data_IF_108234405508
#
_entry.id   IF_108234405508
#
_cell.length_a   1.000
_cell.length_b   1.000
_cell.length_c   1.000
_cell.angle_alpha   90.00
_cell.angle_beta   90.00
_cell.angle_gamma   90.00
#
_symmetry.space_group_name_H-M   'P 1'
#
loop_
_entity.id
_entity.type
_entity.pdbx_description
1 polymer ?
#
# COMPACT_ATOMS: atom_id res chain seq x y z
N UNK A 1 -36.21 8.26 0.55
CA UNK A 1 -35.20 8.08 -0.69
C UNK A 1 -34.04 9.35 -0.66
N UNK A 2 -32.94 9.16 -0.18
CA UNK A 2 -32.13 9.96 -0.06
C UNK A 2 -31.20 10.40 -1.44
N UNK A 3 -31.27 11.11 -1.77
CA UNK A 3 -30.50 11.59 -3.08
C UNK A 3 -29.20 11.26 -2.61
N UNK A 4 -28.34 10.83 -2.56
CA UNK A 4 -26.58 11.18 -3.15
C UNK A 4 -26.20 12.01 -4.34
N UNK A 5 -26.08 13.53 -3.64
CA UNK A 5 -25.31 14.34 -4.55
C UNK A 5 -23.86 13.65 -4.97
N UNK A 6 -23.89 13.32 -6.54
CA UNK A 6 -22.70 12.85 -6.65
C UNK A 6 -21.80 13.52 -7.51
N UNK A 7 -21.03 14.39 -6.29
CA UNK A 7 -19.89 15.20 -7.03
C UNK A 7 -18.71 14.42 -6.89
N UNK A 8 -17.67 15.51 -7.26
CA UNK A 8 -16.14 14.51 -7.50
C UNK A 8 -15.49 14.73 -5.91
N UNK A 9 -16.19 14.04 -4.33
CA UNK A 9 -15.73 14.00 -3.40
C UNK A 9 -16.33 12.36 -3.24
N UNK A 10 -14.80 11.83 -2.98
CA UNK A 10 -14.14 10.26 -2.05
C UNK A 10 -15.15 10.94 -0.97
N UNK A 11 -16.11 9.40 -0.65
CA UNK A 11 -16.26 9.32 0.99
C UNK A 11 -15.34 8.79 1.18
N UNK A 12 -14.35 9.49 2.29
CA UNK A 12 -13.78 8.40 2.88
C UNK A 12 -14.34 8.34 4.80
N UNK A 13 -14.41 6.85 4.98
CA UNK A 13 -15.17 6.26 6.04
C UNK A 13 -13.51 6.28 7.18
N UNK A 14 -14.04 6.72 8.40
CA UNK A 14 -12.87 6.87 9.05
C UNK A 14 -13.48 6.38 10.54
N UNK A 15 -13.47 5.33 11.21
CA UNK A 15 -13.80 5.41 12.61
C UNK A 15 -12.49 5.69 13.23
N UNK A 16 -13.05 6.84 14.28
CA UNK A 16 -12.45 7.47 15.46
C UNK A 16 -13.02 7.09 16.76
N UNK A 17 -12.35 7.04 17.82
CA UNK A 17 -12.48 6.64 19.04
C UNK A 17 -13.61 7.36 19.64
N UNK A 18 -14.17 7.11 20.52
CA UNK A 18 -15.40 8.14 21.03
C UNK A 18 -15.03 9.24 21.70
N UNK A 19 -13.61 9.39 22.74
CA UNK A 19 -13.06 10.44 23.35
C UNK A 19 -12.56 11.43 21.93
N UNK A 20 -12.30 10.69 21.32
CA UNK A 20 -11.46 11.70 19.65
C UNK A 20 -12.91 12.46 19.11
N UNK A 21 -13.47 11.63 19.05
CA UNK A 21 -15.10 12.32 18.68
C UNK A 21 -16.10 13.41 19.11
N UNK A 22 -16.06 13.14 20.86
CA UNK A 22 -16.40 14.29 21.50
C UNK A 22 -15.25 15.71 21.34
N UNK A 23 -13.89 15.54 21.46
CA UNK A 23 -12.84 16.53 21.41
C UNK A 23 -13.42 17.04 19.91
N UNK A 24 -13.63 16.71 19.01
CA UNK A 24 -14.28 17.04 17.76
C UNK A 24 -15.32 17.74 17.44
N UNK A 25 -16.35 17.47 18.25
CA UNK A 25 -17.86 18.24 18.54
C UNK A 25 -17.48 19.25 18.94
N UNK A 26 -16.54 19.59 19.93
CA UNK A 26 -16.37 20.60 21.00
C UNK A 26 -15.95 21.86 20.17
N UNK A 27 -15.09 21.45 19.60
CA UNK A 27 -14.20 22.58 18.63
C UNK A 27 -15.47 22.81 17.53
N UNK A 28 -16.05 22.20 16.93
CA UNK A 28 -17.07 21.92 15.76
C UNK A 28 -18.24 23.41 16.01
N UNK A 29 -18.24 23.66 17.53
CA UNK A 29 -19.41 24.85 17.60
C UNK A 29 -20.80 23.85 17.35
N UNK A 30 -21.81 24.80 18.29
CA UNK A 30 -23.37 24.57 17.53
C UNK A 30 -23.74 25.34 16.75
N UNK A 31 -23.06 25.87 16.19
CA UNK A 31 -23.41 26.55 14.39
C UNK A 31 -23.64 25.75 13.88
N UNK A 32 -24.17 26.59 12.28
CA UNK A 32 -24.67 26.09 11.09
C UNK A 32 -23.10 26.50 10.48
N UNK A 33 -22.22 26.05 10.73
CA UNK A 33 -20.77 25.93 10.40
C UNK A 33 -20.59 24.54 9.45
N UNK A 34 -19.01 24.34 8.97
CA UNK A 34 -18.11 23.38 9.02
C UNK A 34 -18.58 21.61 9.38
N UNK A 35 -19.31 20.77 9.08
CA UNK A 35 -19.06 20.02 9.63
C UNK A 35 -17.80 19.08 9.95
N UNK A 36 -18.33 18.14 10.94
CA UNK A 36 -17.11 17.34 11.29
C UNK A 36 -15.92 16.95 10.17
N UNK A 37 -16.50 16.35 8.92
CA UNK A 37 -15.88 15.94 8.44
C UNK A 37 -15.05 17.19 7.26
N UNK A 38 -15.62 18.36 7.52
CA UNK A 38 -14.45 19.49 6.91
C UNK A 38 -13.63 20.09 7.92
N UNK A 39 -14.05 20.01 9.22
CA UNK A 39 -12.93 20.23 10.49
C UNK A 39 -11.18 18.90 10.42
N UNK A 40 -12.34 17.67 10.37
CA UNK A 40 -10.72 17.04 9.97
C UNK A 40 -9.96 16.80 8.67
N UNK A 41 -10.53 17.30 7.52
CA UNK A 41 -10.02 17.70 6.37
C UNK A 41 -9.06 18.69 6.56
N UNK A 42 -9.55 19.90 7.16
CA UNK A 42 -8.71 21.26 7.46
C UNK A 42 -7.75 21.10 8.74
N UNK A 43 -7.92 20.04 9.44
CA UNK A 43 -6.73 19.33 10.20
C UNK A 43 -5.75 18.71 9.43
N UNK A 44 -6.35 17.66 8.36
CA UNK A 44 -5.56 16.96 8.10
C UNK A 44 -4.82 18.08 7.05
N UNK A 45 -4.73 18.94 6.27
CA UNK A 45 -4.67 20.19 5.77
C UNK A 45 -3.39 21.19 6.30
N UNK A 46 -3.96 21.48 7.41
CA UNK A 46 -2.93 22.27 8.09
C UNK A 46 -1.63 21.18 8.76
N UNK A 47 -1.76 20.16 9.11
CA UNK A 47 -0.59 19.10 9.50
C UNK A 47 -0.10 18.59 8.37
N UNK A 48 -0.91 18.65 7.12
CA UNK A 48 0.30 17.90 6.07
C UNK A 48 0.87 19.56 5.66
N UNK A 49 -0.03 20.71 5.39
CA UNK A 49 0.28 22.14 4.66
C UNK A 49 1.29 22.78 5.55
N UNK A 50 0.51 22.62 5.96
CA UNK A 50 0.66 24.22 7.85
C UNK A 50 2.27 23.90 7.88
N UNK A 51 3.16 23.39 7.39
CA UNK A 51 4.64 22.95 7.87
C UNK A 51 5.33 23.54 6.49
N UNK A 52 4.96 23.67 5.58
CA UNK A 52 5.33 24.01 3.85
C UNK A 52 4.88 26.01 3.78
N UNK A 53 3.93 26.21 5.06
CA UNK A 53 3.71 27.62 4.22
C UNK A 53 4.20 28.63 4.99
N UNK A 54 5.59 27.99 5.91
CA UNK A 54 6.82 29.19 6.66
C UNK A 54 7.99 28.93 6.59
N UNK A 55 8.25 28.75 5.37
CA UNK A 55 9.70 28.80 4.63
C UNK A 55 9.63 29.63 3.27
N UNK A 56 10.43 31.03 3.96
CA UNK A 56 10.50 31.67 2.76
C UNK A 56 11.89 31.56 2.08
N UNK A 57 11.58 30.83 1.01
CA UNK A 57 12.88 30.67 0.08
C UNK A 57 12.38 29.99 -1.06
N UNK A 58 12.08 30.60 -2.31
CA UNK A 58 12.28 30.53 -3.51
C UNK A 58 13.39 29.53 -4.40
N UNK A 59 13.28 28.02 -3.98
CA UNK A 59 13.73 27.58 -4.37
C UNK A 59 12.93 26.14 -4.89
N UNK A 60 13.23 26.13 -6.50
CA UNK A 60 12.41 25.40 -7.47
C UNK A 60 12.63 24.00 -6.44
N UNK A 61 11.72 23.20 -5.80
CA UNK A 61 11.93 21.56 -5.18
C UNK A 61 12.07 20.75 -6.93
N UNK A 62 13.20 20.63 -7.55
CA UNK A 62 13.24 19.43 -8.50
C UNK A 62 12.63 18.56 -8.07
N UNK A 63 11.64 17.73 -8.55
CA UNK A 63 11.49 16.29 -8.11
C UNK A 63 12.68 15.65 -7.67
N UNK A 64 12.96 15.26 -6.55
CA UNK A 64 13.98 14.07 -6.51
C UNK A 64 14.20 12.85 -7.25
N UNK A 65 14.81 12.99 -8.35
CA UNK A 65 15.38 11.54 -9.05
C UNK A 65 15.76 10.64 -8.02
N UNK A 66 15.15 9.13 -8.38
CA UNK A 66 15.68 8.23 -7.76
C UNK A 66 17.22 8.17 -7.42
N UNK A 67 17.08 7.77 -6.41
CA UNK A 67 19.17 7.60 -6.04
C UNK A 67 19.15 5.99 -7.14
N UNK A 68 19.99 6.56 -8.82
CA UNK A 68 20.29 5.90 -9.32
C UNK A 68 21.61 4.58 -8.69
N UNK A 69 21.31 3.98 -8.16
CA UNK A 69 22.20 2.53 -7.48
C UNK A 69 21.95 1.61 -9.09
N UNK A 70 23.34 1.37 -9.47
CA UNK A 70 23.47 0.81 -10.89
C UNK A 70 22.74 -0.63 -10.53
N UNK A 71 21.65 -1.02 -10.03
CA UNK A 71 21.23 -2.38 -9.83
C UNK A 71 20.15 -2.13 -10.96
N UNK A 72 19.85 -3.32 -11.81
CA UNK A 72 19.44 -3.63 -12.96
C UNK A 72 17.71 -3.59 -12.61
N UNK A 73 17.61 -3.02 -13.49
CA UNK A 73 15.86 -3.06 -13.33
C UNK A 73 14.94 -3.98 -14.35
N UNK A 74 14.16 -4.29 -14.15
CA UNK A 74 12.81 -4.73 -15.04
C UNK A 74 11.39 -4.19 -15.32
N UNK A 75 11.17 -4.39 -16.74
CA UNK A 75 9.73 -3.47 -16.82
C UNK A 75 8.75 -4.20 -16.33
N UNK A 76 8.14 -3.67 -15.42
CA UNK A 76 6.30 -4.77 -15.10
C UNK A 76 5.72 -3.45 -15.78
N UNK A 77 4.13 -4.15 -15.80
CA UNK A 77 3.16 -3.71 -16.82
C UNK A 77 1.72 -3.90 -15.91
N UNK A 78 0.92 -2.51 -15.60
CA UNK A 78 0.26 -2.62 -14.37
C UNK A 78 -1.34 -1.97 -15.62
N UNK A 79 -2.61 -1.75 -15.04
CA UNK A 79 -3.25 -0.91 -15.63
C UNK A 79 -3.46 0.64 -15.96
N UNK A 80 -1.66 0.84 -14.99
CA UNK A 80 -1.45 2.24 -15.46
C UNK A 80 -0.71 2.31 -16.63
N UNK A 81 -0.09 1.54 -16.99
CA UNK A 81 1.05 1.48 -17.69
C UNK A 81 2.37 0.89 -17.38
N UNK A 82 3.62 1.12 -18.35
CA UNK A 82 5.08 0.66 -17.65
C UNK A 82 5.56 1.43 -16.94
N UNK A 83 6.40 0.55 -15.89
CA UNK A 83 6.92 1.23 -15.05
C UNK A 83 8.57 -0.05 -14.42
N UNK A 84 9.45 0.54 -13.75
CA UNK A 84 10.46 0.10 -13.41
C UNK A 84 10.95 -0.01 -12.16
N UNK A 85 10.84 -1.57 -12.21
CA UNK A 85 10.85 -2.27 -10.69
C UNK A 85 12.58 -2.77 -10.67
N UNK A 86 12.89 -2.59 -9.70
CA UNK A 86 14.17 -3.36 -9.15
C UNK A 86 14.51 -4.79 -9.54
N UNK A 87 15.08 -4.96 -10.53
CA UNK A 87 15.36 -6.50 -10.93
C UNK A 87 15.66 -7.46 -9.46
N UNK A 88 16.43 -7.17 -8.58
CA UNK A 88 16.23 -8.34 -7.25
C UNK A 88 15.13 -7.57 -6.43
N UNK A 89 13.68 -7.52 -7.12
CA UNK A 89 12.79 -7.52 -6.25
C UNK A 89 11.15 -7.84 -6.28
N UNK A 90 10.77 -8.83 -5.62
CA UNK A 90 9.61 -9.65 -6.09
C UNK A 90 8.75 -8.58 -5.58
N UNK A 91 8.07 -7.48 -5.33
CA UNK A 91 7.27 -6.36 -5.15
C UNK A 91 7.34 -6.14 -6.95
N UNK A 92 6.25 -5.66 -7.44
CA UNK A 92 6.25 -5.29 -8.45
C UNK A 92 5.69 -3.75 -9.31
N UNK A 93 4.70 -3.63 -10.19
CA UNK A 93 4.73 -2.55 -10.51
C UNK A 93 3.82 -1.58 -9.35
N UNK A 94 2.93 -2.25 -8.95
CA UNK A 94 2.07 -1.62 -7.75
C UNK A 94 2.54 -1.25 -6.80
N UNK A 95 3.63 -1.71 -6.06
CA UNK A 95 4.32 -1.17 -5.29
C UNK A 95 5.53 -0.07 -5.27
N UNK A 96 5.81 -0.57 -6.62
CA UNK A 96 6.93 0.35 -7.26
C UNK A 96 6.07 1.94 -7.37
N UNK A 97 4.63 2.00 -7.66
CA UNK A 97 3.96 3.37 -7.73
C UNK A 97 3.95 3.72 -6.30
N UNK A 98 3.04 2.54 -5.74
CA UNK A 98 3.19 3.23 -4.15
C UNK A 98 4.19 3.95 -3.77
N UNK A 99 5.47 3.69 -3.75
CA UNK A 99 6.81 4.09 -3.49
C UNK A 99 6.88 5.73 -4.21
N UNK A 100 6.67 5.61 -5.02
CA UNK A 100 6.16 6.84 -5.96
C UNK A 100 5.64 8.10 -5.65
N UNK A 101 4.42 7.56 -5.12
CA UNK A 101 3.48 8.36 -4.79
C UNK A 101 2.94 8.82 -3.11
N UNK A 102 3.66 7.84 -2.07
CA UNK A 102 2.76 7.55 -1.15
C UNK A 102 4.98 7.73 -0.25
N UNK A 103 5.62 8.69 -0.67
CA UNK A 103 7.45 9.13 0.20
C UNK A 103 6.45 9.62 1.07
N UNK A 104 5.86 9.18 2.06
CA UNK A 104 5.72 10.17 3.06
C UNK A 104 6.05 9.04 4.68
N UNK A 105 6.80 10.45 5.47
CA UNK A 105 7.81 9.73 6.92
C UNK A 105 8.52 8.38 6.57
N UNK A 106 9.14 7.66 7.62
CA UNK A 106 9.95 6.83 7.58
C UNK A 106 9.88 5.67 7.92
N UNK A 107 8.83 5.77 8.60
CA UNK A 107 8.23 4.55 9.15
C UNK A 107 7.72 3.18 8.38
N UNK A 108 7.96 1.91 8.65
CA UNK A 108 7.20 1.09 7.21
C UNK A 108 6.76 0.19 7.76
N UNK A 109 5.80 -0.71 7.11
CA UNK A 109 5.06 -1.83 8.13
C UNK A 109 5.53 -2.73 8.78
N UNK A 110 4.72 -2.44 10.10
CA UNK A 110 5.28 -3.32 11.11
C UNK A 110 5.46 -5.38 10.26
N UNK A 111 6.80 -5.38 11.02
CA UNK A 111 7.09 -7.24 10.60
C UNK A 111 6.01 -7.68 11.18
N UNK A 112 5.33 -7.74 11.97
CA UNK A 112 4.10 -8.43 12.49
C UNK A 112 3.17 -8.17 11.40
N UNK A 113 2.48 -7.59 10.99
CA UNK A 113 1.32 -7.34 9.95
C UNK A 113 1.96 -8.24 8.70
N UNK A 114 3.44 -8.24 8.12
CA UNK A 114 4.04 -8.75 7.15
C UNK A 114 3.67 -9.93 7.15
N UNK A 115 4.35 -10.20 8.44
CA UNK A 115 4.01 -12.18 8.89
C UNK A 115 2.72 -12.47 8.99
N UNK A 116 1.54 -11.56 9.20
CA UNK A 116 -0.18 -11.48 9.39
C UNK A 116 -0.69 -11.70 7.91
N UNK A 117 0.16 -11.03 6.78
CA UNK A 117 -0.36 -11.18 5.43
C UNK A 117 0.23 -12.57 4.61
N UNK A 118 1.45 -13.08 5.33
CA UNK A 118 1.97 -14.81 4.85
C UNK A 118 1.16 -15.40 5.19
N UNK A 119 0.56 -15.24 6.78
CA UNK A 119 -0.22 -16.15 6.64
C UNK A 119 -1.80 -16.48 6.38
N UNK A 120 -2.40 -15.35 6.17
CA UNK A 120 -3.73 -14.93 5.40
C UNK A 120 -4.07 -15.87 4.00
N UNK A 121 -2.49 -15.14 3.21
CA UNK A 121 -2.08 -15.68 1.92
C UNK A 121 -2.11 -17.23 1.66
N UNK A 122 -1.93 -17.90 2.79
CA UNK A 122 -1.16 -19.48 2.85
C UNK A 122 -2.60 -20.40 3.12
N UNK A 123 -3.30 -19.43 4.18
CA UNK A 123 -4.80 -19.98 4.33
C UNK A 123 -5.62 -20.26 2.98
N UNK A 124 -5.35 -19.03 2.47
CA UNK A 124 -6.43 -18.49 1.88
C UNK A 124 -6.32 -19.44 0.16
N UNK A 125 -4.37 -20.06 0.08
CA UNK A 125 -4.07 -20.66 -1.12
C UNK A 125 -4.54 -22.16 -0.64
N UNK A 126 -4.69 -22.32 0.24
CA UNK A 126 -4.61 -24.17 1.07
C UNK A 126 -6.25 -24.23 0.79
N UNK A 127 -7.17 -23.28 0.86
CA UNK A 127 -8.37 -23.47 0.80
C UNK A 127 -9.13 -23.23 -0.38
N UNK A 128 -8.45 -22.89 -1.23
CA UNK A 128 -8.97 -22.68 -2.60
C UNK A 128 -7.97 -23.87 -3.58
N UNK A 129 -7.51 -24.48 -2.72
CA UNK A 129 -6.68 -25.90 -3.58
C UNK A 129 -8.20 -27.02 -3.02
N UNK A 130 -8.67 -27.32 -1.27
CA UNK A 130 -9.37 -27.70 -1.15
C UNK A 130 -10.47 -27.42 -1.99
N UNK A 131 -11.06 -26.53 -2.09
CA UNK A 131 -11.63 -26.35 -3.08
C UNK A 131 -12.40 -26.46 -4.26
N UNK A 132 -10.97 -27.07 -5.10
CA UNK A 132 -10.81 -27.32 -6.32
C UNK A 132 -10.69 -25.53 -7.22
N UNK A 133 -10.41 -24.79 -6.93
CA UNK A 133 -10.41 -23.29 -7.84
C UNK A 133 -9.14 -22.98 -8.00
N UNK A 134 -8.08 -23.72 -7.01
CA UNK A 134 -6.69 -23.35 -7.74
C UNK A 134 -6.38 -24.72 -7.66
N UNK A 135 -5.23 -24.98 -8.74
CA UNK A 135 -4.29 -26.09 -8.95
C UNK A 135 -3.66 -26.67 -7.76
N UNK A 136 -3.40 -27.47 -7.85
CA UNK A 136 -2.52 -28.20 -6.55
C UNK A 136 -0.93 -27.52 -6.16
N UNK A 137 -0.60 -27.19 -7.77
CA UNK A 137 0.57 -27.38 -7.72
C UNK A 137 1.11 -25.68 -7.94
N UNK A 138 0.00 -25.05 -8.10
CA UNK A 138 -0.07 -23.38 -8.06
C UNK A 138 0.26 -23.33 -6.64
N UNK A 139 -0.88 -23.93 -5.52
CA UNK A 139 -0.76 -23.61 -4.30
C UNK A 139 0.13 -24.04 -3.65
N UNK A 140 0.83 -25.28 -3.95
CA UNK A 140 2.05 -25.21 -3.38
C UNK A 140 3.15 -24.63 -3.43
N UNK A 141 3.27 -23.89 -4.49
CA UNK A 141 4.13 -23.10 -4.44
C UNK A 141 3.97 -21.59 -3.87
N UNK A 142 2.57 -20.98 -3.81
CA UNK A 142 2.00 -20.09 -3.42
C UNK A 142 2.03 -20.19 -1.56
N UNK A 143 2.32 -21.22 -1.25
CA UNK A 143 2.24 -21.74 0.11
C UNK A 143 3.61 -21.78 0.51
N UNK A 144 4.91 -22.04 -0.11
CA UNK A 144 6.59 -22.12 -0.03
C UNK A 144 6.72 -20.41 -0.21
N UNK A 145 6.30 -19.96 -1.04
CA UNK A 145 6.38 -18.47 -1.00
C UNK A 145 6.05 -17.75 0.37
N UNK A 146 4.71 -17.98 0.67
CA UNK A 146 4.28 -17.17 1.85
C UNK A 146 4.80 -17.99 3.21
N UNK A 147 5.26 -19.26 3.08
CA UNK A 147 6.34 -19.65 4.51
C UNK A 147 7.47 -18.85 4.66
N UNK A 148 8.44 -18.19 3.51
CA UNK A 148 9.51 -17.32 3.29
C UNK A 148 9.03 -15.83 3.81
N UNK A 149 8.05 -15.70 3.77
CA UNK A 149 7.12 -14.10 3.92
C UNK A 149 6.68 -14.66 5.88
N UNK A 150 6.61 -15.55 6.05
CA UNK A 150 6.01 -15.69 7.59
C UNK A 150 7.33 -15.65 8.54
N UNK A 151 8.47 -16.71 7.79
CA UNK A 151 9.71 -16.41 8.36
C UNK A 151 10.30 -15.11 8.52
N UNK A 152 10.12 -14.18 7.46
CA UNK A 152 10.72 -12.96 7.34
C UNK A 152 12.33 -13.06 5.88
N UNK A 153 12.33 -14.13 5.98
CA UNK A 153 13.06 -14.52 4.74
C UNK A 153 13.03 -13.19 3.51
N UNK A 154 12.04 -12.84 3.00
CA UNK A 154 11.40 -12.05 2.32
C UNK A 154 11.39 -10.60 2.96
N UNK A 155 11.76 -9.49 4.14
CA UNK A 155 11.07 -8.76 4.82
C UNK A 155 11.70 -7.42 3.67
N UNK A 156 12.89 -7.86 2.81
CA UNK A 156 13.25 -6.46 2.40
C UNK A 156 12.31 -6.30 0.73
N UNK A 157 11.91 -7.52 0.61
CA UNK A 157 10.64 -6.37 -0.68
C UNK A 157 9.30 -6.03 -0.03
N UNK A 158 9.21 -5.46 1.11
CA UNK A 158 8.29 -4.98 1.79
C UNK A 158 8.83 -3.42 2.35
N UNK A 159 8.70 -2.73 1.36
CA UNK A 159 9.58 -1.51 1.46
C UNK A 159 8.37 -0.14 1.85
N UNK A 160 7.71 -0.66 1.61
CA UNK A 160 6.37 0.65 1.71
C UNK A 160 6.34 1.35 3.21
N UNK A 161 6.01 2.40 3.62
CA UNK A 161 5.78 3.39 4.63
C UNK A 161 4.25 3.32 4.54
N UNK A 162 3.66 3.69 6.06
CA UNK A 162 2.38 3.18 7.03
C UNK A 162 1.73 4.21 6.48
N UNK A 163 2.23 5.56 5.69
CA UNK A 163 0.92 6.70 5.82
C UNK A 163 0.91 6.49 4.12
N UNK A 164 -0.52 5.71 3.98
CA UNK A 164 -1.00 5.27 2.88
C UNK A 164 -2.55 5.32 2.90
N UNK A 165 -3.00 4.82 1.80
CA UNK A 165 -5.10 5.43 1.81
C UNK A 165 -5.12 4.43 2.78
N UNK A 166 -6.24 5.21 3.67
CA UNK A 166 -6.44 4.41 4.69
C UNK A 166 -7.51 3.23 4.44
N UNK A 167 -7.08 2.36 3.34
CA UNK A 167 -7.76 1.06 3.34
C UNK A 167 -7.03 -0.49 3.34
N UNK A 168 -5.61 0.24 3.60
CA UNK A 168 -4.54 -0.96 3.34
C UNK A 168 -4.54 -1.24 2.09
N UNK A 169 -4.46 -1.47 0.65
CA UNK A 169 -4.57 -1.85 -0.03
C UNK A 169 -3.50 -2.29 -0.78
N UNK A 170 -2.38 -1.30 -0.41
CA UNK A 170 -1.45 -1.13 -0.78
C UNK A 170 -0.15 -2.17 -0.71
N UNK A 171 -0.49 -2.25 0.59
CA UNK A 171 0.11 -3.23 1.67
C UNK A 171 -0.04 -4.68 1.30
N UNK A 172 -1.50 -5.14 0.86
CA UNK A 172 -2.05 -5.99 0.33
C UNK A 172 -1.74 -6.40 -1.25
N UNK A 173 -1.34 -5.68 -1.78
CA UNK A 173 -0.97 -5.49 -3.21
C UNK A 173 0.58 -5.88 -3.62
N UNK A 174 0.89 -5.21 -2.08
CA UNK A 174 2.78 -5.25 -1.73
C UNK A 174 2.75 -7.13 -1.84
N UNK A 175 1.77 -7.42 -0.38
CA UNK A 175 2.51 -8.82 -0.50
C UNK A 175 1.45 -9.85 -1.93
N UNK A 176 0.74 -9.66 -2.17
CA UNK A 176 0.25 -10.42 -3.26
C UNK A 176 1.49 -10.07 -4.61
N UNK A 177 2.26 -9.32 -4.47
CA UNK A 177 3.12 -9.54 -5.77
C UNK A 177 4.20 -10.00 -5.58
N UNK A 178 5.20 -9.78 -4.42
CA UNK A 178 5.31 -10.33 -3.46
C UNK A 178 6.05 -12.02 -3.53
N UNK A 179 4.62 -12.29 -3.05
CA UNK A 179 3.83 -13.75 -3.14
C UNK A 179 4.07 -13.93 -4.58
N UNK A 180 3.55 -13.85 -5.58
CA UNK A 180 3.32 -14.19 -7.13
C UNK A 180 4.75 -14.24 -7.34
N UNK A 181 5.90 -13.56 -7.18
CA UNK A 181 6.62 -13.17 -8.30
C UNK A 181 8.09 -14.44 -7.20
N UNK A 182 8.01 -14.55 -6.38
CA UNK A 182 8.87 -15.69 -5.73
C UNK A 182 8.34 -16.64 -5.76
N UNK A 183 6.92 -17.31 -6.26
CA UNK A 183 6.02 -18.55 -6.49
C UNK A 183 6.83 -18.50 -8.06
N UNK A 184 6.27 -17.56 -8.85
CA UNK A 184 6.85 -17.44 -10.09
C UNK A 184 8.63 -18.41 -10.01
N UNK A 185 9.59 -17.60 -9.44
CA UNK A 185 10.85 -17.79 -9.41
C UNK A 185 10.86 -18.98 -9.18
N UNK A 186 10.41 -19.67 -7.99
CA UNK A 186 10.41 -21.10 -7.60
C UNK A 186 10.17 -22.05 -8.56
N UNK A 187 9.53 -21.70 -9.58
CA UNK A 187 8.91 -22.60 -10.73
C UNK A 187 10.13 -22.48 -11.36
N UNK A 188 10.95 -21.43 -11.40
CA UNK A 188 11.65 -21.78 -12.66
C UNK A 188 11.30 -20.35 -13.72
N UNK A 189 10.37 -19.71 -13.52
CA UNK A 189 9.78 -18.56 -14.08
C UNK A 189 10.35 -17.32 -14.37
N UNK A 190 9.84 -16.39 -15.17
CA UNK A 190 10.79 -15.10 -15.36
C UNK A 190 9.63 -14.47 -14.10
N UNK A 191 10.80 -13.78 -13.25
CA UNK A 191 9.79 -12.22 -12.52
C UNK A 191 8.98 -11.22 -13.39
N UNK A 192 7.79 -10.98 -12.75
CA UNK A 192 6.57 -10.14 -13.72
C UNK A 192 6.25 -10.79 -14.70
N UNK A 193 6.46 -12.22 -15.22
CA UNK A 193 5.73 -12.76 -16.21
C UNK A 193 4.15 -12.63 -15.36
N UNK A 194 3.82 -12.78 -14.53
CA UNK A 194 2.22 -13.22 -13.74
C UNK A 194 2.15 -14.34 -14.18
N UNK A 195 2.99 -15.65 -14.53
CA UNK A 195 2.23 -17.03 -14.93
C UNK A 195 3.76 -17.48 -14.47
N UNK A 196 3.44 -18.24 -13.80
CA UNK A 196 4.90 -20.16 -13.89
C UNK A 196 5.25 -20.09 -15.05
#
# INVERSE_FOLDING_TARGET
>A
MVKHRVGDRRIISVSIPEDIARRLDARVGKGRGEGRSATISKMIENSLFGAVINKPNSGEVEPRKPNKTNLKARVEIDTMGEIEVPADRYYGAQTARSLINFDIGEDKMPRSLIRAFGILKQAAAETNVELGVLEDDIGKLVSEACEEVISGSLDSHFPLRIWQTGSGTQTNMNANEVVANRAIEISGGKLGSKSP
#
